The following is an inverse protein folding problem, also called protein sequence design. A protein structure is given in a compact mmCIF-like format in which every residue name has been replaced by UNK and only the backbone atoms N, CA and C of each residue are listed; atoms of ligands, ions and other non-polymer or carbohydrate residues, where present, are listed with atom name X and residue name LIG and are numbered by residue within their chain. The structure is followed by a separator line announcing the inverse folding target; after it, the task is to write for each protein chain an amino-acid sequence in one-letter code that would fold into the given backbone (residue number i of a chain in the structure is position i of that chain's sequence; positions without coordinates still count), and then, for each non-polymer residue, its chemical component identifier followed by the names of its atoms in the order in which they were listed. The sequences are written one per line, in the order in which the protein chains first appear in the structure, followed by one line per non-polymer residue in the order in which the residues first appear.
data_IF_553449423437
#
_entry.id   IF_553449423437
#
_cell.length_a   1.000
_cell.length_b   1.000
_cell.length_c   1.000
_cell.angle_alpha   90.00
_cell.angle_beta   90.00
_cell.angle_gamma   90.00
#
_symmetry.space_group_name_H-M   'P 1'
#
loop_
_entity.id
_entity.type
_entity.pdbx_description
1 polymer ?
#
# COMPACT_ATOMS: atom_id res chain seq x y z
N UNK A 1 -3.20 -8.00 25.17
CA UNK A 1 -4.36 -8.82 24.84
C UNK A 1 -5.28 -7.48 24.28
N UNK A 2 -4.85 -7.91 22.45
CA UNK A 2 -5.47 -6.82 21.61
C UNK A 2 -7.07 -7.21 21.81
N UNK A 3 -8.01 -6.34 21.99
CA UNK A 3 -9.28 -5.78 21.26
C UNK A 3 -9.36 -6.07 19.66
N UNK A 4 -10.49 -6.77 19.75
CA UNK A 4 -11.05 -7.20 18.22
C UNK A 4 -11.22 -6.21 17.79
N UNK A 5 -10.02 -5.71 17.27
CA UNK A 5 -10.16 -4.92 15.37
C UNK A 5 -11.65 -5.10 14.37
N UNK A 6 -12.10 -4.19 14.21
CA UNK A 6 -13.51 -4.44 13.72
C UNK A 6 -13.67 -4.65 12.36
N UNK A 7 -12.16 -4.60 11.64
CA UNK A 7 -12.00 -4.90 10.03
C UNK A 7 -10.89 -5.35 10.38
N UNK A 8 -10.77 -6.68 9.28
CA UNK A 8 -9.14 -7.28 8.99
C UNK A 8 -8.25 -6.41 7.96
N UNK A 9 -8.76 -5.68 7.42
CA UNK A 9 -8.16 -4.89 6.99
C UNK A 9 -9.11 -3.41 6.04
N UNK A 10 -8.60 -2.50 5.89
CA UNK A 10 -9.33 -1.53 5.37
C UNK A 10 -7.65 -0.90 3.93
N UNK A 11 -8.88 -0.48 3.03
CA UNK A 11 -8.37 0.06 1.34
C UNK A 11 -8.63 1.42 1.91
N UNK A 12 -7.13 1.97 1.83
CA UNK A 12 -7.41 3.40 1.90
C UNK A 12 -6.99 3.72 0.70
N UNK A 13 -7.67 5.07 0.05
CA UNK A 13 -7.22 5.57 -1.12
C UNK A 13 -7.99 4.85 -2.29
N UNK A 14 -9.24 3.60 -1.96
CA UNK A 14 -9.77 3.37 -2.92
C UNK A 14 -10.67 4.15 -3.95
N UNK A 15 -10.46 5.22 -3.60
CA UNK A 15 -11.25 6.09 -5.32
C UNK A 15 -9.73 6.78 -5.95
N UNK A 16 -8.71 6.82 -5.75
CA UNK A 16 -7.64 6.75 -6.72
C UNK A 16 -7.64 5.76 -7.94
N UNK A 17 -6.58 5.75 -8.69
CA UNK A 17 -6.40 4.64 -9.47
C UNK A 17 -5.91 3.88 -9.33
N UNK A 18 -4.81 3.13 -8.61
CA UNK A 18 -4.48 2.31 -8.58
C UNK A 18 -5.61 1.07 -6.71
N UNK A 19 -5.83 2.21 -6.05
CA UNK A 19 -7.03 1.87 -4.98
C UNK A 19 -7.84 0.88 -5.99
N UNK A 20 -8.75 1.57 -6.40
CA UNK A 20 -9.74 1.10 -7.12
C UNK A 20 -9.67 -0.27 -8.00
N UNK A 21 -8.19 -0.71 -8.55
CA UNK A 21 -7.97 -1.78 -8.58
C UNK A 21 -8.06 -2.62 -8.00
N UNK A 22 -7.19 -2.46 -6.57
CA UNK A 22 -6.80 -3.38 -5.21
C UNK A 22 -7.84 -3.27 -4.97
N UNK A 23 -9.13 -2.49 -4.56
CA UNK A 23 -10.90 -3.01 -4.24
C UNK A 23 -11.24 -3.90 -5.28
N UNK A 24 -11.17 -3.87 -6.38
CA UNK A 24 -11.52 -4.82 -7.30
C UNK A 24 -11.39 -6.24 -7.70
N UNK A 25 -9.86 -6.54 -7.40
CA UNK A 25 -8.87 -7.62 -7.32
C UNK A 25 -9.21 -8.21 -5.72
N UNK A 26 -9.70 -7.43 -4.30
CA UNK A 26 -10.14 -7.81 -3.32
C UNK A 26 -11.41 -8.92 -3.76
N UNK A 27 -11.99 -7.80 -4.19
CA UNK A 27 -14.14 -8.50 -4.32
C UNK A 27 -13.74 -9.61 -5.36
N UNK A 28 -12.95 -9.59 -6.24
CA UNK A 28 -12.66 -10.82 -7.13
C UNK A 28 -11.94 -12.27 -6.62
N UNK A 29 -11.11 -11.89 -5.27
CA UNK A 29 -10.60 -12.80 -4.73
C UNK A 29 -11.24 -13.69 -4.18
N UNK A 30 -12.17 -12.74 -2.66
CA UNK A 30 -13.58 -12.76 -2.21
C UNK A 30 -14.38 -13.67 -2.57
N UNK A 31 -14.76 -13.74 -4.12
CA UNK A 31 -15.46 -14.41 -5.05
C UNK A 31 -14.94 -16.03 -5.54
N UNK A 32 -14.10 -16.04 -6.08
CA UNK A 32 -12.93 -16.58 -6.65
C UNK A 32 -12.14 -17.70 -4.99
N UNK A 33 -12.25 -17.42 -3.86
CA UNK A 33 -11.83 -17.86 -2.59
C UNK A 33 -12.96 -17.99 -1.14
N UNK A 34 -13.80 -18.04 -2.03
CA UNK A 34 -15.27 -17.81 -0.77
C UNK A 34 -15.13 -18.18 0.37
N UNK A 35 -14.54 -19.96 0.18
CA UNK A 35 -14.40 -20.50 1.62
C UNK A 35 -13.29 -20.11 2.65
N UNK A 36 -12.07 -19.52 2.14
CA UNK A 36 -11.33 -19.53 2.94
C UNK A 36 -11.48 -17.64 3.00
N UNK A 37 -12.07 -17.09 2.93
CA UNK A 37 -12.60 -15.03 3.06
C UNK A 37 -13.34 -15.28 3.68
N UNK A 38 -14.57 -15.60 3.91
CA UNK A 38 -15.90 -15.88 3.89
C UNK A 38 -16.15 -14.86 5.45
N UNK A 39 -15.55 -15.01 5.95
CA UNK A 39 -15.20 -13.96 7.76
C UNK A 39 -14.32 -13.00 7.17
N UNK A 40 -13.74 -12.44 6.75
CA UNK A 40 -12.93 -11.39 6.16
C UNK A 40 -14.00 -10.01 6.40
N UNK A 41 -13.30 -9.41 7.28
CA UNK A 41 -14.17 -8.15 7.76
C UNK A 41 -13.45 -6.81 7.19
N UNK A 42 -13.89 -6.43 5.79
CA UNK A 42 -13.16 -5.18 5.44
C UNK A 42 -14.14 -4.12 5.50
N UNK A 43 -13.24 -2.45 4.53
CA UNK A 43 -13.62 -1.11 4.90
C UNK A 43 -13.07 -0.90 3.87
N UNK A 44 -13.39 0.41 3.11
CA UNK A 44 -12.68 1.39 1.81
C UNK A 44 -13.01 2.44 3.18
N UNK A 45 -11.49 3.52 2.79
CA UNK A 45 -10.94 4.89 3.80
C UNK A 45 -10.91 5.68 2.48
N UNK A 46 -10.82 7.01 2.58
CA UNK A 46 -10.39 8.02 1.87
C UNK A 46 -11.56 9.48 2.40
N UNK A 47 -10.86 10.62 2.25
CA UNK A 47 -11.45 12.20 2.46
C UNK A 47 -12.48 12.59 1.45
N UNK A 48 -13.39 11.57 1.10
CA UNK A 48 -14.37 12.15 0.26
C UNK A 48 -15.77 10.76 0.37
N UNK A 49 -16.40 11.09 1.23
CA UNK A 49 -17.63 10.12 0.84
C UNK A 49 -18.38 9.81 -0.17
N UNK A 50 -18.97 10.59 -0.89
CA UNK A 50 -19.76 10.82 -2.56
C UNK A 50 -18.60 10.06 -3.25
N UNK A 51 -17.19 10.66 -3.26
CA UNK A 51 -16.50 9.75 -4.08
C UNK A 51 -16.13 8.22 -3.74
N UNK A 52 -16.16 7.72 -2.89
CA UNK A 52 -15.81 6.44 -2.12
C UNK A 52 -17.42 5.59 -2.53
N UNK A 53 -18.44 6.33 -2.71
CA UNK A 53 -19.69 6.08 -2.59
C UNK A 53 -19.99 5.90 -4.39
N UNK A 54 -19.79 6.78 -5.35
CA UNK A 54 -19.46 6.59 -6.89
C UNK A 54 -18.12 5.48 -7.35
N UNK A 55 -16.83 5.06 -6.37
CA UNK A 55 -16.20 4.10 -6.56
C UNK A 55 -16.56 2.31 -6.35
N UNK A 56 -17.41 2.20 -5.46
CA UNK A 56 -18.06 1.41 -5.22
C UNK A 56 -19.51 0.77 -5.67
N UNK A 57 -20.32 1.95 -6.59
CA UNK A 57 -20.85 1.58 -7.27
C UNK A 57 -20.83 1.64 -8.90
N UNK A 58 -19.34 2.23 -9.11
CA UNK A 58 -18.95 1.74 -10.11
C UNK A 58 -18.39 0.20 -10.75
N UNK A 59 -17.21 -0.14 -9.84
CA UNK A 59 -16.82 -1.18 -9.25
C UNK A 59 -17.82 -2.36 -9.21
N UNK A 60 -19.15 -2.19 -8.40
CA UNK A 60 -20.43 -3.44 -8.08
C UNK A 60 -21.01 -3.13 -9.22
N UNK A 61 -21.27 -1.83 -10.34
CA UNK A 61 -21.78 -2.32 -11.50
C UNK A 61 -20.81 -3.09 -12.87
N UNK A 62 -19.22 -2.78 -12.37
CA UNK A 62 -18.62 -3.89 -13.40
C UNK A 62 -18.51 -5.66 -13.08
N UNK A 63 -18.80 -6.06 -11.55
CA UNK A 63 -18.37 -6.94 -11.11
C UNK A 63 -19.62 -7.56 -10.58
N UNK A 64 -20.83 -7.13 -10.78
CA UNK A 64 -22.09 -7.40 -10.81
C UNK A 64 -22.42 -8.02 -9.34
N UNK A 65 -21.87 -6.96 -8.43
CA UNK A 65 -21.94 -6.99 -7.23
C UNK A 65 -22.89 -5.50 -6.52
N UNK A 66 -24.04 -6.24 -5.58
CA UNK A 66 -24.07 -5.29 -4.33
C UNK A 66 -22.94 -4.95 -3.29
N UNK A 67 -22.91 -3.60 -3.41
CA UNK A 67 -21.41 -2.90 -2.30
C UNK A 67 -22.28 -1.87 -1.86
N UNK A 68 -23.68 -1.11 -1.64
CA UNK A 68 -24.27 -0.38 -0.78
C UNK A 68 -23.21 -0.41 0.39
N UNK A 69 -23.72 -1.90 1.23
CA UNK A 69 -23.11 -1.75 2.92
C UNK A 69 -22.24 -1.85 2.75
N UNK A 70 -21.34 -1.64 1.86
CA UNK A 70 -19.71 -1.37 2.53
C UNK A 70 -19.43 -0.21 3.39
N UNK A 71 -18.69 -0.47 4.69
CA UNK A 71 -18.71 0.52 5.23
C UNK A 71 -17.60 1.59 4.48
N UNK A 72 -17.84 3.00 4.90
CA UNK A 72 -16.91 3.94 4.32
C UNK A 72 -16.24 4.15 5.66
N UNK A 73 -15.43 5.06 5.47
CA UNK A 73 -14.20 5.57 6.76
C UNK A 73 -13.83 7.27 5.97
N UNK A 74 -14.19 8.10 6.68
CA UNK A 74 -13.57 9.35 6.31
C UNK A 74 -12.57 9.54 6.64
N UNK A 75 -10.96 9.50 6.30
CA UNK A 75 -10.03 10.12 6.53
C UNK A 75 -9.47 10.63 5.63
N UNK A 76 -8.29 11.61 6.19
CA UNK A 76 -7.80 12.57 5.78
C UNK A 76 -6.47 12.77 6.01
N UNK A 77 -5.52 13.08 4.90
CA UNK A 77 -4.01 12.90 5.46
C UNK A 77 -2.90 13.97 6.17
N UNK A 78 -4.23 15.02 5.88
CA UNK A 78 -4.13 16.58 6.83
C UNK A 78 -4.76 16.27 8.59
N UNK A 79 -5.25 15.44 8.55
CA UNK A 79 -5.88 15.13 10.09
C UNK A 79 -5.14 14.32 10.40
N UNK A 80 -4.31 14.35 11.48
CA UNK A 80 -3.94 13.52 12.06
C UNK A 80 -4.58 12.44 12.99
N UNK A 81 -5.65 13.11 13.76
CA UNK A 81 -6.77 12.46 14.30
C UNK A 81 -7.67 11.43 13.44
N UNK A 82 -8.19 11.78 12.16
CA UNK A 82 -8.72 10.90 11.21
C UNK A 82 -7.94 9.76 11.01
N UNK A 83 -6.80 9.72 10.78
CA UNK A 83 -5.96 8.67 10.48
C UNK A 83 -5.87 7.57 11.54
N UNK A 84 -5.47 8.22 12.69
CA UNK A 84 -5.66 7.54 13.89
C UNK A 84 -6.67 6.80 14.08
N UNK A 85 -8.33 7.17 14.38
CA UNK A 85 -9.08 6.30 14.24
C UNK A 85 -10.10 5.67 13.01
N UNK A 86 -9.20 6.24 11.66
CA UNK A 86 -9.19 4.71 10.96
C UNK A 86 -8.14 3.48 11.52
N UNK A 87 -6.99 3.55 11.60
CA UNK A 87 -6.13 2.59 12.28
C UNK A 87 -6.47 1.95 13.41
N UNK A 88 -7.23 2.71 14.10
CA UNK A 88 -7.71 1.93 15.80
C UNK A 88 -8.48 1.05 15.08
N UNK A 89 -9.24 1.10 14.34
CA UNK A 89 -10.82 -0.08 13.64
C UNK A 89 -9.64 -0.72 12.65
N UNK A 90 -8.94 -1.08 12.31
CA UNK A 90 -8.38 -1.87 11.77
C UNK A 90 -7.40 -2.88 11.79
N UNK A 91 -6.97 -4.36 11.20
CA UNK A 91 -5.61 -5.18 11.74
C UNK A 91 -4.53 -4.47 10.56
N UNK A 92 -4.74 -4.40 9.34
CA UNK A 92 -4.26 -3.96 8.16
C UNK A 92 -4.36 -2.60 7.47
N UNK A 93 -3.98 -1.53 7.32
CA UNK A 93 -4.38 -0.63 6.02
C UNK A 93 -3.48 -1.16 5.01
N UNK A 94 -4.21 -0.82 4.04
CA UNK A 94 -3.60 -1.12 2.47
C UNK A 94 -3.48 0.01 1.73
N UNK A 95 -1.93 1.31 2.09
CA UNK A 95 -2.13 2.62 1.30
C UNK A 95 -2.08 2.39 -0.05
N UNK A 96 -3.00 3.11 -0.48
CA UNK A 96 -3.21 3.55 -1.98
C UNK A 96 -2.72 5.07 -2.18
N UNK A 97 -2.71 5.60 -1.40
CA UNK A 97 -2.94 7.46 -0.84
C UNK A 97 -1.02 7.82 -1.51
N UNK A 98 -0.96 7.81 -2.80
CA UNK A 98 -0.02 9.05 -3.14
C UNK A 98 0.07 10.24 -3.17
N UNK A 99 1.00 11.48 -3.67
CA UNK A 99 2.41 11.00 -3.52
C UNK A 99 2.70 10.34 -2.14
N UNK A 100 3.54 9.57 -1.68
CA UNK A 100 3.84 9.24 -0.52
C UNK A 100 4.68 9.72 0.12
N UNK A 101 5.73 10.87 0.05
CA UNK A 101 6.82 11.50 0.61
C UNK A 101 5.74 12.50 0.96
N UNK A 102 4.43 13.17 0.82
CA UNK A 102 3.84 13.53 1.62
C UNK A 102 2.93 13.13 2.21
N UNK A 103 1.87 12.17 1.79
CA UNK A 103 1.09 11.91 2.76
C UNK A 103 1.28 10.44 3.36
N UNK A 104 2.10 9.79 3.03
CA UNK A 104 2.19 8.31 3.69
C UNK A 104 3.18 8.38 5.16
N UNK A 105 4.15 9.43 5.48
CA UNK A 105 4.54 9.09 6.79
C UNK A 105 3.42 9.43 8.19
N UNK A 106 2.33 10.51 7.71
CA UNK A 106 1.35 10.34 8.47
C UNK A 106 0.31 9.34 8.93
N UNK A 107 0.57 8.55 8.13
CA UNK A 107 -0.23 7.28 7.73
C UNK A 107 0.28 5.95 8.37
N UNK A 108 1.55 6.06 8.30
CA UNK A 108 2.49 5.04 8.84
C UNK A 108 2.58 5.53 10.43
N UNK A 109 2.71 6.88 10.70
CA UNK A 109 2.89 6.97 12.13
C UNK A 109 1.29 6.20 12.74
N UNK A 110 0.19 6.75 12.33
CA UNK A 110 -1.44 6.47 12.64
C UNK A 110 -1.39 5.06 12.68
N UNK A 111 -0.55 4.40 11.82
CA UNK A 111 -1.02 2.36 12.22
C UNK A 111 0.14 2.29 13.03
N UNK A 112 1.53 2.84 13.45
CA UNK A 112 2.17 2.45 14.53
C UNK A 112 1.57 2.88 15.95
N UNK A 113 0.95 4.15 15.88
CA UNK A 113 0.64 4.13 17.23
C UNK A 113 -0.86 3.18 17.92
N UNK A 114 -1.66 3.00 16.80
CA UNK A 114 -2.95 2.68 16.94
C UNK A 114 -2.54 0.78 16.85
N UNK A 115 -1.37 0.37 16.89
CA UNK A 115 -1.00 -1.17 16.69
C UNK A 115 -1.43 -2.03 15.71
N UNK A 116 -1.51 -1.13 14.63
CA UNK A 116 -1.98 -1.60 13.10
C UNK A 116 -1.12 -1.89 12.06
N UNK A 117 -1.03 -2.68 11.46
CA UNK A 117 0.00 -3.66 9.97
C UNK A 117 -0.43 -2.59 9.27
N UNK A 118 0.74 -1.62 8.61
CA UNK A 118 0.83 -1.44 7.29
C UNK A 118 1.22 -1.42 5.90
N UNK A 119 0.13 -1.72 5.15
CA UNK A 119 1.34 -2.08 3.14
C UNK A 119 0.88 -0.76 2.69
N UNK A 120 2.38 -0.53 1.32
CA UNK A 120 1.93 0.53 0.43
C UNK A 120 2.54 -0.18 -0.71
N UNK A 121 2.11 0.72 -2.00
CA UNK A 121 2.33 0.15 -3.44
C UNK A 121 4.08 1.53 -3.52
N UNK A 122 4.32 1.90 -2.66
CA UNK A 122 5.22 3.28 -3.02
C UNK A 122 6.63 2.82 -4.01
N UNK A 123 7.15 3.61 -4.39
CA UNK A 123 8.32 3.52 -5.27
C UNK A 123 8.94 4.51 -5.11
N UNK A 124 8.71 5.55 -4.03
CA UNK A 124 9.83 6.46 -3.32
C UNK A 124 10.51 6.41 -2.91
N UNK A 125 11.95 6.12 -2.75
CA UNK A 125 12.80 5.76 -1.99
C UNK A 125 13.22 6.33 -0.84
N UNK A 126 13.05 7.83 -0.90
CA UNK A 126 13.17 8.51 0.15
C UNK A 126 12.05 8.30 1.04
N UNK A 127 10.98 8.00 0.73
CA UNK A 127 9.59 7.42 1.76
C UNK A 127 10.15 6.60 2.54
N UNK A 128 10.20 5.32 1.68
CA UNK A 128 10.55 3.94 2.27
C UNK A 128 11.45 3.96 2.95
N UNK A 129 12.59 4.69 2.85
CA UNK A 129 14.10 4.73 3.01
C UNK A 129 13.78 5.29 4.69
N UNK A 130 13.36 6.64 4.81
CA UNK A 130 12.99 7.62 5.80
C UNK A 130 11.86 6.61 6.80
N UNK A 131 10.75 5.64 6.37
CA UNK A 131 9.73 4.99 7.52
C UNK A 131 10.53 3.85 8.30
N UNK A 132 11.54 2.95 7.39
CA UNK A 132 12.38 2.38 8.11
C UNK A 132 13.20 2.88 8.97
N UNK A 133 13.69 4.20 8.94
CA UNK A 133 14.70 4.52 10.18
C UNK A 133 13.93 4.89 11.55
N UNK A 134 12.56 5.57 11.21
CA UNK A 134 11.95 6.24 12.00
C UNK A 134 11.46 5.39 12.72
N UNK A 135 10.39 4.47 12.03
CA UNK A 135 9.72 3.43 12.44
C UNK A 135 10.10 2.52 13.10
N UNK A 136 11.03 1.84 12.19
CA UNK A 136 11.36 0.53 12.74
C UNK A 136 11.21 -0.45 14.27
N UNK A 137 11.88 0.03 15.11
CA UNK A 137 11.80 0.13 16.54
C UNK A 137 10.90 0.10 17.01
N UNK A 138 9.48 0.73 16.76
CA UNK A 138 8.35 1.04 17.49
C UNK A 138 7.38 0.04 16.28
N UNK A 139 7.50 -0.69 15.49
CA UNK A 139 7.42 -1.70 15.45
C UNK A 139 7.35 -2.51 15.39
N UNK A 140 9.26 -2.76 15.57
CA UNK A 140 9.17 -4.31 15.67
C UNK A 140 9.19 -4.81 17.70
N UNK A 141 8.98 -3.28 18.70
CA UNK A 141 8.72 -3.42 19.98
C UNK A 141 7.21 -3.81 20.64
N UNK A 142 6.29 -3.42 19.32
CA UNK A 142 4.81 -3.28 19.00
C UNK A 142 4.57 -4.71 17.89
N UNK A 143 5.63 -5.65 17.60
CA UNK A 143 5.32 -6.42 16.31
C UNK A 143 4.52 -6.28 15.63
N UNK A 144 4.61 -5.43 14.71
CA UNK A 144 3.69 -4.67 13.58
C UNK A 144 4.91 -4.75 12.66
N UNK A 145 4.00 -4.92 11.53
CA UNK A 145 4.44 -5.16 9.56
C UNK A 145 4.67 -3.87 8.88
N UNK A 146 5.10 -3.05 8.18
CA UNK A 146 5.02 -2.14 7.92
C UNK A 146 5.81 -2.41 6.73
N UNK A 147 5.63 -2.73 5.59
CA UNK A 147 5.81 -2.98 4.09
C UNK A 147 5.75 -1.80 3.44
N UNK A 148 6.09 -1.46 2.69
CA UNK A 148 6.37 -0.71 1.26
C UNK A 148 6.39 -1.58 -0.07
N UNK A 149 6.31 -0.96 -0.95
CA UNK A 149 6.78 -1.06 -1.92
C UNK A 149 5.81 -2.74 -2.92
N UNK A 150 4.70 -2.93 -2.18
CA UNK A 150 3.78 -3.89 -2.57
C UNK A 150 3.68 -3.80 -3.92
N UNK A 151 3.99 -3.61 -4.47
CA UNK A 151 3.37 -3.24 -6.10
C UNK A 151 3.95 -3.83 -7.36
N UNK A 152 3.98 -3.57 -8.81
CA UNK A 152 4.18 -4.34 -9.89
C UNK A 152 5.96 -4.12 -10.20
N UNK A 153 6.37 -2.41 -9.63
CA UNK A 153 7.25 -2.40 -10.06
C UNK A 153 8.33 -3.28 -8.83
N UNK A 154 7.84 -4.26 -7.60
CA UNK A 154 9.34 -5.09 -7.02
C UNK A 154 8.76 -5.81 -6.70
N UNK A 155 7.24 -6.45 -6.77
CA UNK A 155 6.98 -7.91 -6.80
C UNK A 155 7.68 -9.19 -7.36
N UNK A 156 6.96 -8.40 -8.62
CA UNK A 156 7.89 -9.69 -9.56
C UNK A 156 8.92 -9.88 -9.53
N UNK A 157 9.98 -8.92 -9.12
CA UNK A 157 11.43 -8.76 -9.14
C UNK A 157 11.69 -9.98 -7.33
N UNK A 158 11.29 -9.59 -6.42
CA UNK A 158 11.30 -9.62 -5.82
C UNK A 158 10.98 -11.82 -5.78
N UNK A 159 10.11 -11.82 -5.69
CA UNK A 159 9.09 -12.98 -6.03
C UNK A 159 10.01 -13.82 -6.82
N UNK A 160 10.87 -13.42 -8.13
CA UNK A 160 11.80 -14.11 -9.15
C UNK A 160 13.13 -14.48 -8.47
N UNK A 161 13.49 -13.44 -8.00
CA UNK A 161 14.87 -13.78 -6.54
C UNK A 161 14.62 -14.65 -5.55
N UNK A 162 13.59 -14.55 -5.08
CA UNK A 162 12.78 -15.66 -4.28
C UNK A 162 12.96 -16.92 -4.76
N UNK A 163 12.01 -17.23 -5.71
CA UNK A 163 11.85 -18.67 -6.42
C UNK A 163 13.38 -18.82 -7.36
N UNK A 164 14.43 -18.11 -7.55
CA UNK A 164 16.06 -18.58 -7.58
C UNK A 164 16.52 -19.16 -6.77
N UNK A 165 16.39 -18.42 -5.60
CA UNK A 165 17.11 -18.94 -4.38
C UNK A 165 16.95 -20.30 -3.90
N UNK A 166 15.68 -20.65 -3.94
CA UNK A 166 14.90 -21.89 -3.59
C UNK A 166 15.52 -22.62 -4.45
N UNK A 167 15.29 -22.77 -6.21
CA UNK A 167 15.78 -23.69 -7.31
C UNK A 167 17.11 -24.23 -7.61
N UNK A 168 18.12 -22.48 -7.28
CA UNK A 168 19.17 -22.68 -7.94
C UNK A 168 19.81 -23.72 -7.02
N UNK A 169 20.87 -24.51 -8.00
CA UNK A 169 21.06 -25.83 -6.69
C UNK A 169 22.12 -25.61 -6.44
N UNK A 170 23.09 -24.24 -6.05
CA UNK A 170 24.10 -23.87 -5.72
C UNK A 170 23.93 -22.59 -4.32
N UNK A 171 25.34 -21.94 -4.35
CA UNK A 171 25.57 -21.02 -3.71
C UNK A 171 25.42 -19.16 -5.01
N UNK A 172 23.74 -18.76 -4.92
CA UNK A 172 23.40 -17.53 -5.75
C UNK A 172 24.41 -16.70 -5.45
N UNK A 173 25.00 -16.04 -6.14
CA UNK A 173 26.30 -14.50 -6.05
C UNK A 173 25.59 -13.87 -6.77
N UNK A 174 24.87 -13.48 -7.57
CA UNK A 174 24.08 -12.50 -7.97
C UNK A 174 23.14 -12.77 -8.81
N UNK A 175 22.08 -11.52 -9.43
CA UNK A 175 20.61 -12.14 -10.04
C UNK A 175 20.41 -10.80 -10.47
N UNK A 176 20.49 -10.46 -11.83
CA UNK A 176 19.96 -9.39 -12.93
C UNK A 176 18.39 -9.98 -13.43
N UNK A 177 17.78 -8.54 -13.02
CA UNK A 177 16.57 -8.68 -13.48
C UNK A 177 16.06 -7.85 -14.73
N UNK A 178 15.54 -8.01 -16.05
CA UNK A 178 15.23 -7.00 -16.50
C UNK A 178 13.57 -7.01 -16.97
N UNK A 179 13.59 -5.89 -17.22
CA UNK A 179 11.89 -5.70 -17.43
C UNK A 179 11.67 -5.05 -18.99
N UNK A 180 10.92 -5.16 -19.93
CA UNK A 180 10.90 -5.18 -21.15
C UNK A 180 9.44 -4.26 -20.58
N UNK A 181 8.75 -3.07 -20.89
CA UNK A 181 7.16 -2.59 -20.68
C UNK A 181 7.08 -2.76 -22.90
N UNK A 182 6.26 -3.53 -22.57
CA UNK A 182 5.59 -3.17 -24.43
C UNK A 182 4.46 -2.36 -24.44
N UNK A 183 4.69 -1.46 -25.18
CA UNK A 183 3.40 -0.34 -24.95
C UNK A 183 2.25 -0.59 -25.93
N UNK A 184 1.07 -0.21 -25.89
CA UNK A 184 -0.39 -0.44 -26.04
C UNK A 184 -0.22 -0.01 -27.60
N UNK A 185 -1.24 0.18 -28.41
CA UNK A 185 -1.38 0.79 -29.77
C UNK A 185 -1.60 2.23 -29.34
N UNK A 186 -1.79 3.00 -27.88
CA UNK A 186 -1.70 4.06 -27.57
C UNK A 186 -0.42 4.69 -26.98
N UNK A 187 0.48 3.88 -27.04
CA UNK A 187 1.91 4.32 -26.42
C UNK A 187 1.91 3.80 -24.57
N UNK A 188 2.70 4.16 -24.44
CA UNK A 188 3.02 4.59 -22.79
C UNK A 188 2.28 5.16 -21.75
N UNK A 189 1.42 4.24 -20.79
CA UNK A 189 0.47 5.51 -19.82
C UNK A 189 0.87 5.62 -18.82
N UNK A 190 0.89 6.85 -18.20
CA UNK A 190 1.15 7.00 -16.67
C UNK A 190 0.28 7.60 -15.96
N UNK A 191 -0.29 7.23 -14.83
CA UNK A 191 -1.35 7.93 -14.17
C UNK A 191 -0.60 8.97 -13.26
N UNK A 192 -1.19 9.87 -13.21
CA UNK A 192 -0.91 11.17 -12.43
C UNK A 192 -0.41 11.08 -11.02
N UNK A 193 -0.53 10.03 -10.39
CA UNK A 193 0.36 9.82 -9.34
C UNK A 193 1.52 9.37 -9.17
N UNK A 194 1.52 8.72 -10.22
CA UNK A 194 3.20 8.17 -10.53
C UNK A 194 4.10 9.51 -11.03
N UNK A 195 3.42 9.94 -12.09
CA UNK A 195 4.42 11.11 -12.51
C UNK A 195 4.54 12.04 -11.34
N UNK A 196 3.59 12.39 -10.08
CA UNK A 196 4.25 13.12 -9.61
C UNK A 196 5.07 12.36 -8.42
N UNK A 197 5.12 11.27 -7.91
CA UNK A 197 6.42 10.87 -7.45
C UNK A 197 7.37 10.54 -8.20
N UNK A 198 7.38 10.60 -9.51
CA UNK A 198 8.81 10.65 -10.64
C UNK A 198 9.21 11.78 -10.14
N UNK A 199 8.47 12.87 -10.14
CA UNK A 199 8.93 14.67 -10.04
C UNK A 199 9.53 15.04 -8.85
N UNK A 200 8.56 14.34 -7.69
CA UNK A 200 9.28 14.59 -6.36
C UNK A 200 10.55 13.63 -6.14
N UNK A 201 10.58 12.50 -6.59
CA UNK A 201 11.79 11.63 -6.61
C UNK A 201 13.03 12.38 -6.87
N UNK A 202 13.08 12.85 -8.21
CA UNK A 202 14.33 13.72 -8.49
C UNK A 202 14.75 15.02 -7.69
N UNK A 203 13.58 16.14 -7.41
CA UNK A 203 13.69 17.09 -6.40
C UNK A 203 14.32 16.93 -5.41
N UNK A 204 13.82 15.43 -4.33
CA UNK A 204 14.93 14.96 -3.60
C UNK A 204 16.23 14.13 -3.25
N UNK A 205 16.33 14.13 -4.58
CA UNK A 205 17.68 13.32 -4.83
C UNK A 205 18.75 13.28 -3.85
N UNK A 206 19.05 14.37 -3.73
CA UNK A 206 20.37 14.48 -2.53
C UNK A 206 19.31 14.66 -1.03
N UNK A 207 18.83 14.18 -0.60
CA UNK A 207 18.62 13.87 0.73
C UNK A 207 17.89 12.70 0.72
N UNK A 208 17.96 12.05 -0.20
CA UNK A 208 18.23 10.21 -0.51
C UNK A 208 19.85 10.16 -0.05
N UNK A 209 20.65 10.58 -0.51
CA UNK A 209 22.06 10.39 -0.20
C UNK A 209 22.22 10.73 1.39
N UNK A 210 21.62 11.43 1.95
CA UNK A 210 21.55 11.98 3.47
C UNK A 210 21.13 10.77 4.31
N UNK A 211 19.73 10.09 3.26
CA UNK A 211 18.98 9.10 4.40
C UNK A 211 19.57 7.79 4.09
N UNK A 212 20.25 7.45 3.22
CA UNK A 212 21.22 6.32 3.26
C UNK A 212 22.47 6.21 3.94
N UNK A 213 23.43 7.43 3.88
CA UNK A 213 24.32 7.87 5.18
C UNK A 213 23.80 6.89 6.80
N UNK A 214 22.40 7.01 7.26
CA UNK A 214 22.52 6.79 8.04
C UNK A 214 21.95 5.40 8.51
N UNK A 215 21.27 4.69 7.20
CA UNK A 215 20.95 3.27 7.30
C UNK A 215 21.93 2.37 7.27
N UNK A 216 22.92 2.86 6.26
CA UNK A 216 24.17 2.10 6.35
C UNK A 216 25.85 2.54 6.93
N UNK A 217 25.69 3.64 7.88
CA UNK A 217 26.20 3.97 8.74
C UNK A 217 26.48 2.85 9.83
N UNK A 218 27.95 2.01 9.72
CA UNK A 218 28.50 0.56 10.51
C UNK A 218 28.80 1.55 11.62
#
# INVERSE_FOLDING_TARGET
MSSSKEFDLIIFGATGFTGFYVLRELLLSLEQRKSEYQHLKWAIAGRNDEKMSMKLEEVGQELNKNLKDVTKIVADCSNSNSLLEMAKRSRLIINCVGPYSHYGRPVVQACVEAGTHHIDISGEPNYIEAMAIEFHHQAEEKGLIIVSTCGWDSIPCDLGVHVTKQKFPGRLHSVETFVKTIPGAEGYKINTGTLNSAINGYRTMNELKAIRRRLYAE
#
